data_IF_428485567961
#
_entry.id   IF_428485567961
#
_cell.length_a   1.000
_cell.length_b   1.000
_cell.length_c   1.000
_cell.angle_alpha   90.00
_cell.angle_beta   90.00
_cell.angle_gamma   90.00
#
_symmetry.space_group_name_H-M   'P 1'
#
loop_
_entity.id
_entity.type
_entity.pdbx_description
1 polymer ?
#
# COMPACT_ATOMS: atom_id res chain seq x y z
N UNK A 1 -31.30 5.33 -0.69
CA UNK A 1 -30.30 5.02 -1.91
C UNK A 1 -28.76 5.54 -0.54
N UNK A 2 -28.16 4.24 -0.46
CA UNK A 2 -26.53 4.81 1.28
C UNK A 2 -26.31 6.09 0.86
N UNK A 3 -26.35 6.37 1.49
CA UNK A 3 -25.46 7.89 0.95
C UNK A 3 -23.98 7.35 0.89
N UNK A 4 -22.91 7.51 0.01
CA UNK A 4 -21.86 7.13 -0.42
C UNK A 4 -20.83 7.82 0.51
N UNK A 5 -19.96 7.68 1.38
CA UNK A 5 -19.48 8.54 2.17
C UNK A 5 -18.33 8.51 1.21
N UNK A 6 -17.52 10.08 0.80
CA UNK A 6 -16.36 10.79 0.19
C UNK A 6 -15.52 11.02 1.21
N UNK A 7 -14.18 10.47 1.12
CA UNK A 7 -13.35 11.12 1.94
C UNK A 7 -11.79 11.41 1.31
N UNK A 8 -11.41 12.93 1.86
CA UNK A 8 -9.62 13.00 1.79
C UNK A 8 -9.32 11.94 2.10
N UNK A 9 -7.84 11.02 1.24
CA UNK A 9 -7.23 9.97 1.41
C UNK A 9 -5.97 9.55 1.59
N UNK A 10 -5.59 11.44 0.72
CA UNK A 10 -4.36 12.02 1.40
C UNK A 10 -4.34 13.02 0.78
N UNK A 11 -2.81 13.14 -0.09
CA UNK A 11 -2.75 14.45 -0.89
C UNK A 11 -1.77 14.15 -2.04
N UNK A 12 -2.01 14.93 -3.16
CA UNK A 12 -0.83 14.43 -4.17
C UNK A 12 -0.22 15.35 -4.30
N UNK A 13 1.37 15.20 -5.55
CA UNK A 13 2.31 16.02 -5.03
C UNK A 13 2.03 17.53 -5.41
N UNK A 14 1.31 18.11 -5.70
CA UNK A 14 0.75 19.40 -6.32
C UNK A 14 0.06 20.27 -5.10
N UNK A 15 -0.24 19.55 -3.81
CA UNK A 15 -0.78 20.18 -1.93
C UNK A 15 -2.43 19.30 -2.54
N UNK A 16 -2.80 19.17 -3.34
CA UNK A 16 -4.81 19.33 -3.50
C UNK A 16 -4.80 17.14 -2.83
N UNK A 17 -5.86 17.59 -2.52
CA UNK A 17 -6.74 16.21 -1.77
C UNK A 17 -6.95 15.13 -2.86
N UNK A 18 -6.25 14.44 -2.31
CA UNK A 18 -6.97 12.87 -3.76
C UNK A 18 -8.34 12.72 -1.90
N UNK A 19 -9.61 12.64 -3.34
CA UNK A 19 -10.51 12.12 -2.05
C UNK A 19 -11.08 10.64 -3.29
N UNK A 20 -11.64 10.02 -2.04
CA UNK A 20 -12.63 8.32 -2.90
C UNK A 20 -13.26 8.04 -1.91
N UNK A 21 -14.86 7.40 -2.79
CA UNK A 21 -15.76 7.06 -1.70
C UNK A 21 -14.97 5.91 -0.88
N UNK A 22 -15.63 5.47 0.34
CA UNK A 22 -15.28 4.27 1.01
C UNK A 22 -15.05 3.02 0.04
N UNK A 23 -16.03 2.64 -0.70
CA UNK A 23 -15.82 1.65 -1.60
C UNK A 23 -14.65 1.57 -2.47
N UNK A 24 -14.34 2.81 -3.09
CA UNK A 24 -13.14 2.71 -4.41
C UNK A 24 -11.92 2.91 -3.69
N UNK A 25 -11.88 3.66 -2.47
CA UNK A 25 -10.78 3.12 -1.37
C UNK A 25 -10.29 2.35 -0.98
N UNK A 26 -11.62 1.09 -0.14
CA UNK A 26 -11.66 -0.59 -0.23
C UNK A 26 -10.63 -1.20 -1.21
N UNK A 27 -12.16 -0.64 -2.14
CA UNK A 27 -11.08 -1.63 -4.00
C UNK A 27 -9.69 -1.56 -4.10
N UNK A 28 -9.13 0.23 -3.79
CA UNK A 28 -7.89 -0.03 -4.04
C UNK A 28 -7.01 -0.07 -3.18
N UNK A 29 -7.17 -0.45 -1.64
CA UNK A 29 -6.04 -1.35 -0.69
C UNK A 29 -6.15 -2.50 -1.34
N UNK A 30 -7.11 -3.43 -1.74
CA UNK A 30 -7.00 -4.81 -2.54
C UNK A 30 -6.45 -4.91 -3.84
N UNK A 31 -6.01 -3.73 -4.36
CA UNK A 31 -5.19 -3.84 -5.14
C UNK A 31 -3.65 -3.36 -5.21
N UNK A 32 -3.55 -2.74 -4.12
CA UNK A 32 -2.09 -2.86 -3.52
C UNK A 32 -1.71 -3.96 -3.40
N UNK A 33 -2.79 -4.69 -2.17
CA UNK A 33 -2.38 -5.59 -1.21
C UNK A 33 -2.08 -7.54 -2.27
N UNK A 34 -2.81 -6.92 -3.65
CA UNK A 34 -2.66 -7.96 -4.54
C UNK A 34 -0.83 -8.60 -4.29
N UNK A 35 -0.75 -9.72 -4.62
CA UNK A 35 0.98 -10.63 -4.34
C UNK A 35 1.53 -9.85 -5.18
N UNK A 36 1.50 -9.50 -6.13
CA UNK A 36 2.19 -9.41 -7.62
C UNK A 36 2.29 -7.58 -7.65
N UNK A 37 1.50 -6.65 -6.97
CA UNK A 37 1.16 -5.53 -6.69
C UNK A 37 2.40 -5.25 -5.00
N UNK A 38 1.92 -5.62 -4.45
CA UNK A 38 2.07 -5.48 -2.75
C UNK A 38 4.04 -5.48 -2.65
N UNK A 39 4.80 -5.96 -3.09
CA UNK A 39 6.10 -6.37 -3.48
C UNK A 39 7.14 -4.43 -3.49
N UNK A 40 6.18 -3.55 -4.68
CA UNK A 40 6.21 -2.46 -4.86
C UNK A 40 5.15 -0.99 -4.53
N UNK A 41 3.63 -1.84 -3.89
CA UNK A 41 2.77 -0.67 -3.57
C UNK A 41 3.05 0.55 -2.53
N UNK A 42 4.31 0.80 -1.77
CA UNK A 42 4.59 1.88 -1.37
C UNK A 42 5.68 2.37 -2.24
N UNK A 43 5.63 2.44 -3.93
CA UNK A 43 6.17 3.20 -4.71
C UNK A 43 4.89 3.79 -5.31
N UNK A 44 3.91 3.54 -5.25
CA UNK A 44 2.89 3.55 -6.27
C UNK A 44 1.75 5.04 -5.59
N UNK A 45 1.82 6.03 -6.60
CA UNK A 45 1.45 7.24 -6.09
C UNK A 45 0.12 8.06 -6.93
N UNK A 46 -0.66 8.27 -6.52
CA UNK A 46 -1.80 8.94 -6.49
C UNK A 46 -1.62 10.52 -7.06
N UNK A 47 -1.64 10.48 -8.56
CA UNK A 47 -1.38 11.83 -8.76
C UNK A 47 -2.54 13.27 -9.08
N UNK A 48 -4.00 12.12 -9.42
CA UNK A 48 -5.00 12.73 -8.97
C UNK A 48 -6.11 11.64 -8.71
N UNK A 49 -7.22 12.29 -8.05
CA UNK A 49 -7.86 11.16 -7.44
C UNK A 49 -9.45 11.36 -7.86
N UNK A 50 -10.19 10.72 -7.41
CA UNK A 50 -11.64 10.54 -8.23
C UNK A 50 -12.50 12.21 -7.13
N UNK A 51 -13.58 12.52 -7.22
CA UNK A 51 -14.25 13.43 -7.13
C UNK A 51 -13.49 14.64 -6.95
N UNK A 52 -13.01 15.53 -8.11
CA UNK A 52 -11.94 16.67 -8.02
C UNK A 52 -12.91 17.78 -7.79
N UNK A 53 -14.46 17.69 -7.90
CA UNK A 53 -15.06 18.66 -7.70
C UNK A 53 -15.60 19.35 -5.79
N UNK A 54 -14.92 18.30 -5.06
CA UNK A 54 -14.61 18.97 -3.91
C UNK A 54 -13.45 18.75 -3.38
N UNK A 55 -12.64 18.88 -4.40
CA UNK A 55 -11.01 19.04 -4.51
C UNK A 55 -10.69 20.55 -4.61
N UNK A 56 -12.07 21.47 -5.33
CA UNK A 56 -11.73 22.95 -6.30
C UNK A 56 -11.47 22.32 -7.51
N UNK A 57 -11.54 21.48 -8.20
CA UNK A 57 -11.37 21.34 -9.73
C UNK A 57 -10.64 20.04 -10.14
N UNK A 58 -10.19 19.12 -11.42
CA UNK A 58 -9.82 18.02 -11.55
C UNK A 58 -8.53 19.31 -12.51
N UNK A 59 -7.12 18.66 -12.96
CA UNK A 59 -6.83 18.97 -14.40
C UNK A 59 -7.08 19.51 -15.56
N UNK A 60 -7.16 20.44 -15.73
CA UNK A 60 -7.48 20.80 -17.12
C UNK A 60 -7.79 19.83 -18.11
N UNK A 61 -6.37 18.83 -18.25
CA UNK A 61 -6.59 18.20 -19.32
C UNK A 61 -7.61 16.90 -19.23
N UNK A 62 -7.80 16.61 -17.89
CA UNK A 62 -9.02 15.46 -17.29
C UNK A 62 -10.24 15.46 -17.76
N UNK A 63 -10.71 17.09 -18.65
CA UNK A 63 -11.71 16.92 -19.58
C UNK A 63 -13.57 16.53 -18.30
N UNK A 64 -13.03 16.68 -16.73
CA UNK A 64 -14.12 16.27 -16.10
C UNK A 64 -14.45 14.66 -15.66
N UNK A 65 -13.40 14.09 -16.25
CA UNK A 65 -13.80 12.47 -15.90
C UNK A 65 -13.14 11.82 -14.31
N UNK A 66 -12.93 13.23 -13.72
CA UNK A 66 -12.11 12.86 -12.12
C UNK A 66 -13.15 13.51 -11.24
N UNK A 67 -14.46 14.15 -11.87
CA UNK A 67 -15.32 15.12 -11.11
C UNK A 67 -16.31 14.33 -10.27
N UNK A 68 -16.96 12.99 -11.05
CA UNK A 68 -17.58 11.94 -9.76
C UNK A 68 -16.16 10.74 -9.22
N UNK A 69 -16.99 10.10 -8.99
CA UNK A 69 -16.40 8.50 -8.59
C UNK A 69 -16.02 7.91 -9.71
N UNK A 70 -14.65 6.64 -9.40
CA UNK A 70 -14.16 5.49 -10.04
C UNK A 70 -12.53 5.95 -10.83
N UNK A 71 -12.55 6.96 -10.91
CA UNK A 71 -11.07 7.81 -11.35
C UNK A 71 -9.84 7.83 -10.53
N UNK A 72 -8.41 7.35 -10.82
CA UNK A 72 -7.48 7.59 -10.27
C UNK A 72 -6.27 7.92 -11.74
N UNK A 73 -5.79 8.82 -11.54
CA UNK A 73 -4.30 8.80 -12.38
C UNK A 73 -3.26 8.34 -11.16
N UNK A 74 -1.74 7.56 -11.39
CA UNK A 74 -1.43 7.04 -11.06
C UNK A 74 0.12 7.41 -12.01
N UNK A 75 1.56 8.21 -11.38
CA UNK A 75 2.27 8.32 -12.15
C UNK A 75 3.05 7.02 -11.86
N UNK A 76 4.15 6.76 -13.22
CA UNK A 76 4.38 5.43 -13.34
C UNK A 76 6.05 6.19 -13.99
N UNK A 77 6.98 7.41 -13.79
CA UNK A 77 7.95 7.38 -13.99
C UNK A 77 9.26 6.65 -12.84
N UNK A 78 8.42 6.53 -11.63
CA UNK A 78 9.22 5.63 -10.51
C UNK A 78 8.96 4.46 -10.72
N UNK A 79 8.80 3.62 -11.61
CA UNK A 79 8.12 2.21 -11.58
C UNK A 79 8.63 1.63 -12.85
N UNK A 80 9.30 0.46 -12.68
CA UNK A 80 10.19 -0.24 -13.83
C UNK A 80 9.01 -0.50 -14.87
N UNK A 81 9.01 -0.86 -16.10
CA UNK A 81 8.23 -1.04 -17.00
C UNK A 81 7.29 -2.75 -16.57
N UNK A 82 8.04 -3.47 -16.25
CA UNK A 82 7.38 -4.41 -15.52
C UNK A 82 6.28 -4.60 -14.37
N UNK A 83 6.72 -3.49 -13.62
CA UNK A 83 5.74 -3.10 -12.25
C UNK A 83 4.70 -2.44 -13.41
N UNK A 84 4.69 -1.63 -14.26
CA UNK A 84 3.71 -1.07 -15.15
C UNK A 84 2.66 -1.95 -15.18
N UNK A 85 2.88 -2.79 -15.98
CA UNK A 85 2.14 -3.88 -16.85
C UNK A 85 2.08 -4.81 -15.85
N UNK A 86 2.49 -5.09 -14.40
CA UNK A 86 1.85 -5.56 -13.14
C UNK A 86 0.62 -5.40 -12.39
N UNK A 87 0.85 -3.80 -12.66
CA UNK A 87 -0.13 -2.73 -11.97
C UNK A 87 -1.43 -2.81 -12.34
N UNK A 88 -1.19 -2.51 -14.16
CA UNK A 88 -2.43 -1.97 -14.97
C UNK A 88 -2.92 -3.79 -15.40
N UNK A 89 -2.75 -4.70 -15.01
CA UNK A 89 -2.69 -6.29 -14.79
C UNK A 89 -3.83 -6.76 -13.54
N UNK A 90 -3.21 -6.08 -12.65
CA UNK A 90 -3.82 -6.54 -11.19
C UNK A 90 -4.94 -5.65 -11.01
N UNK A 91 -4.85 -4.37 -11.39
CA UNK A 91 -6.43 -3.20 -11.52
C UNK A 91 -7.46 -3.98 -12.46
N UNK A 92 -7.44 -4.74 -13.30
CA UNK A 92 -7.95 -5.39 -14.51
C UNK A 92 -8.59 -6.97 -13.96
N UNK A 93 -7.48 -7.20 -13.19
CA UNK A 93 -8.15 -8.24 -12.17
C UNK A 93 -9.12 -8.60 -11.58
N UNK A 94 -8.54 -7.49 -10.80
CA UNK A 94 -9.65 -6.61 -9.31
C UNK A 94 -11.12 -6.24 -9.82
N UNK A 95 -11.36 -6.25 -11.26
CA UNK A 95 -12.57 -5.83 -11.51
C UNK A 95 -12.60 -4.28 -12.05
N UNK A 96 -10.64 -3.39 -12.69
CA UNK A 96 -11.02 -2.23 -13.29
C UNK A 96 -10.96 -2.21 -14.30
N UNK A 97 -11.14 -1.16 -14.50
CA UNK A 97 -10.40 -0.72 -16.26
C UNK A 97 -9.24 0.01 -15.81
N UNK A 98 -8.14 -0.16 -16.61
CA UNK A 98 -6.70 -0.09 -16.41
C UNK A 98 -6.04 0.17 -17.96
N UNK A 99 -5.52 1.72 -18.15
CA UNK A 99 -4.58 1.96 -19.59
C UNK A 99 -3.68 3.02 -18.95
N UNK A 100 -2.39 2.14 -19.28
CA UNK A 100 -0.91 3.07 -19.57
C UNK A 100 -1.14 4.38 -20.47
N UNK A 101 -1.21 5.71 -19.95
CA UNK A 101 -1.14 6.91 -20.90
C UNK A 101 0.37 7.13 -21.35
N UNK A 102 0.97 7.21 -22.24
CA UNK A 102 1.96 8.10 -22.62
C UNK A 102 2.05 8.84 -24.13
N UNK A 103 3.25 8.61 -24.49
CA UNK A 103 3.29 9.64 -26.30
C UNK A 103 2.93 8.59 -26.85
N UNK A 104 3.14 6.86 -26.75
CA UNK A 104 2.71 6.56 -28.26
C UNK A 104 1.01 6.07 -27.52
N UNK A 105 0.76 6.27 -26.29
CA UNK A 105 -0.71 5.75 -26.07
C UNK A 105 -1.85 6.96 -25.34
N UNK A 106 -2.21 7.68 -26.50
CA UNK A 106 -2.92 8.97 -26.58
C UNK A 106 -2.35 10.18 -26.23
N UNK A 107 -1.13 10.28 -26.59
CA UNK A 107 0.06 11.25 -26.79
C UNK A 107 0.37 12.22 -25.47
N UNK A 108 0.27 11.34 -24.08
CA UNK A 108 0.83 12.15 -23.09
C UNK A 108 2.03 12.16 -22.89
N UNK A 109 2.48 13.64 -22.46
CA UNK A 109 4.06 13.94 -22.42
C UNK A 109 4.62 13.37 -21.02
N UNK A 110 3.75 13.70 -19.80
CA UNK A 110 3.78 12.79 -18.57
C UNK A 110 3.11 11.53 -18.42
N UNK A 111 3.82 10.41 -18.86
CA UNK A 111 3.20 8.88 -18.59
C UNK A 111 2.60 8.81 -17.61
N UNK A 112 1.68 8.20 -17.42
CA UNK A 112 0.64 7.65 -16.08
C UNK A 112 -0.28 6.87 -16.31
N UNK A 113 -0.70 6.21 -15.73
CA UNK A 113 -2.10 4.79 -15.51
C UNK A 113 -3.14 5.26 -15.48
N UNK A 114 -3.89 5.80 -16.23
CA UNK A 114 -5.58 6.21 -15.96
C UNK A 114 -6.30 5.26 -15.71
N UNK A 115 -6.85 4.70 -14.46
CA UNK A 115 -8.04 3.85 -13.98
C UNK A 115 -9.51 4.53 -13.76
N UNK A 116 -10.59 3.36 -14.18
CA UNK A 116 -11.72 3.38 -13.71
C UNK A 116 -12.56 2.26 -13.08
N UNK A 117 -13.14 2.12 -12.15
CA UNK A 117 -13.72 1.02 -11.14
C UNK A 117 -15.52 1.90 -11.83
N UNK A 118 -15.72 0.94 -12.68
CA UNK A 118 -17.23 1.07 -12.96
C UNK A 118 -17.86 0.73 -11.89
N UNK A 119 -17.47 0.01 -11.26
CA UNK A 119 -19.02 0.11 -10.02
C UNK A 119 -18.89 0.83 -8.78
N UNK A 120 -18.14 1.69 -9.32
CA UNK A 120 -18.12 3.07 -8.16
C UNK A 120 -18.97 4.00 -8.19
N UNK A 121 -19.46 4.35 -6.73
CA UNK A 121 -21.36 5.84 -7.23
C UNK A 121 -20.68 6.80 -7.85
N UNK A 122 -21.49 6.73 -8.43
CA UNK A 122 -21.55 8.64 -9.48
C UNK A 122 -20.65 8.82 -9.97
N UNK A 123 -20.54 8.23 -11.02
CA UNK A 123 -19.18 7.99 -12.20
C UNK A 123 -19.35 9.30 -12.87
N UNK A 124 -18.62 10.23 -13.35
CA UNK A 124 -18.87 11.53 -14.37
C UNK A 124 -19.48 10.57 -15.30
N UNK A 125 -19.68 11.48 -15.99
CA UNK A 125 -21.07 11.14 -17.84
C UNK A 125 -19.12 10.71 -18.57
N UNK A 126 -18.06 10.91 -18.60
CA UNK A 126 -16.90 10.90 -19.44
C UNK A 126 -16.03 9.36 -18.70
N UNK A 127 -15.92 9.38 -17.25
CA UNK A 127 -15.56 8.22 -16.68
C UNK A 127 -16.43 6.53 -16.74
N UNK A 128 -18.04 6.96 -17.08
CA UNK A 128 -18.58 5.82 -17.69
C UNK A 128 -18.57 5.78 -18.90
N UNK A 129 -18.38 6.67 -19.72
CA UNK A 129 -18.11 6.02 -21.21
C UNK A 129 -16.84 5.39 -21.30
N UNK A 130 -15.72 5.46 -20.60
CA UNK A 130 -14.37 4.78 -20.48
C UNK A 130 -14.94 3.91 -19.82
N UNK A 131 -15.46 3.46 -18.68
CA UNK A 131 -15.78 2.09 -18.41
C UNK A 131 -16.17 1.48 -19.89
N UNK A 132 -17.31 1.89 -20.19
CA UNK A 132 -18.52 1.42 -21.52
C UNK A 132 -16.98 0.77 -22.35
N UNK A 133 -16.20 1.58 -22.93
CA UNK A 133 -15.21 1.33 -24.10
C UNK A 133 -14.48 0.26 -22.99
N UNK A 134 -13.90 0.05 -21.72
CA UNK A 134 -13.37 -0.87 -21.17
C UNK A 134 -13.97 -2.08 -21.63
N UNK A 135 -15.21 -2.60 -21.36
CA UNK A 135 -15.72 -3.63 -21.28
C UNK A 135 -16.02 -3.75 -23.30
N UNK A 136 -15.67 -2.92 -23.83
CA UNK A 136 -15.65 -3.45 -25.16
C UNK A 136 -14.69 -3.82 -26.29
N UNK A 137 -13.29 -3.72 -25.04
CA UNK A 137 -12.20 -3.97 -25.36
C UNK A 137 -11.39 -2.70 -26.35
N UNK A 138 -11.78 -1.58 -26.23
CA UNK A 138 -11.18 -0.18 -26.54
C UNK A 138 -10.69 0.30 -25.44
N UNK A 139 -9.39 1.12 -26.05
CA UNK A 139 -8.47 2.32 -25.05
C UNK A 139 -8.90 3.23 -24.61
N UNK A 140 -10.56 3.24 -24.44
CA UNK A 140 -10.96 4.57 -23.42
C UNK A 140 -10.24 6.09 -23.87
N UNK A 141 -10.19 6.04 -25.08
CA UNK A 141 -9.81 7.73 -25.48
C UNK A 141 -10.36 8.10 -27.03
N UNK A 142 -10.85 9.16 -27.23
CA UNK A 142 -11.74 9.37 -28.00
C UNK A 142 -12.13 8.75 -30.11
N UNK A 143 -10.47 8.52 -29.80
CA UNK A 143 -10.23 7.67 -31.31
C UNK A 143 -11.19 6.27 -31.23
N UNK A 144 -11.61 5.55 -29.92
CA UNK A 144 -12.12 3.88 -29.30
C UNK A 144 -11.09 3.18 -30.39
N UNK A 145 -9.75 3.51 -30.33
CA UNK A 145 -9.03 2.29 -30.58
C UNK A 145 -9.43 1.05 -29.85
N UNK A 146 -8.37 -0.03 -30.20
CA UNK A 146 -8.33 -1.20 -29.82
C UNK A 146 -7.36 -1.04 -28.23
N UNK A 147 -8.13 -1.75 -27.48
CA UNK A 147 -7.22 -1.70 -26.48
C UNK A 147 -5.88 -2.99 -26.54
N UNK A 148 -5.02 -2.31 -26.35
CA UNK A 148 -2.81 -2.28 -26.09
C UNK A 148 -2.52 -2.95 -24.74
N UNK A 149 -3.18 -3.51 -24.12
CA UNK A 149 -3.41 -3.98 -22.64
C UNK A 149 -3.69 -5.42 -22.87
N UNK A 150 -3.14 -6.08 -22.13
CA UNK A 150 -3.65 -7.48 -21.70
C UNK A 150 -5.03 -7.79 -20.94
N UNK A 151 -5.87 -8.15 -21.39
CA UNK A 151 -7.52 -8.09 -20.55
C UNK A 151 -7.81 -9.72 -19.71
N UNK A 152 -8.21 -9.82 -18.55
CA UNK A 152 -8.56 -11.22 -18.32
C UNK A 152 -9.88 -11.85 -18.98
N UNK A 153 -9.81 -13.05 -19.40
CA UNK A 153 -10.76 -13.93 -19.76
C UNK A 153 -11.07 -14.99 -19.49
N UNK A 154 -12.57 -15.33 -18.92
CA UNK A 154 -13.67 -14.23 -18.90
C UNK A 154 -12.82 -12.67 -18.17
N UNK A 155 -13.72 -11.73 -18.69
CA UNK A 155 -13.88 -10.16 -18.38
C UNK A 155 -14.31 -10.33 -16.88
N UNK A 156 -13.49 -9.23 -16.06
CA UNK A 156 -13.53 -9.44 -14.73
C UNK A 156 -14.11 -7.35 -14.47
N UNK A 157 -15.53 -7.95 -14.25
CA UNK A 157 -16.26 -6.01 -14.42
C UNK A 157 -16.78 -6.23 -12.63
N UNK A 158 -16.96 -7.01 -12.00
CA UNK A 158 -16.70 -6.77 -10.64
C UNK A 158 -16.06 -7.45 -9.78
N UNK A 159 -15.97 -5.71 -8.71
CA UNK A 159 -14.32 -6.54 -7.73
C UNK A 159 -14.87 -7.42 -7.23
N UNK A 160 -14.03 -8.68 -6.70
CA UNK A 160 -14.21 -9.77 -6.02
C UNK A 160 -14.93 -9.49 -4.98
N UNK A 161 -15.30 -10.25 -3.93
CA UNK A 161 -16.23 -9.72 -3.00
C UNK A 161 -15.08 -10.01 -2.11
N UNK A 162 -14.39 -8.89 -1.35
CA UNK A 162 -13.56 -9.77 0.16
C UNK A 162 -14.28 -10.70 0.74
N UNK A 163 -14.27 -11.77 0.88
CA UNK A 163 -14.28 -12.53 2.47
C UNK A 163 -13.78 -11.83 2.91
N UNK A 164 -14.34 -10.56 4.01
CA UNK A 164 -14.25 -9.66 4.87
C UNK A 164 -13.70 -10.74 5.99
N UNK A 165 -12.49 -10.82 6.23
CA UNK A 165 -11.44 -11.06 7.22
C UNK A 165 -12.66 -11.58 8.32
N UNK A 166 -12.90 -12.77 8.69
CA UNK A 166 -14.03 -12.80 9.60
C UNK A 166 -13.45 -12.26 11.00
N UNK A 167 -14.23 -11.95 12.08
CA UNK A 167 -13.63 -11.72 13.77
C UNK A 167 -13.08 -12.90 13.72
N UNK A 168 -12.79 -14.22 13.43
CA UNK A 168 -12.61 -15.15 13.98
C UNK A 168 -10.58 -15.22 13.04
N UNK A 169 -10.53 -14.70 12.06
CA UNK A 169 -8.95 -14.13 11.34
C UNK A 169 -8.70 -12.99 11.80
N UNK A 170 -9.21 -12.08 12.03
CA UNK A 170 -8.88 -10.81 12.75
C UNK A 170 -8.39 -11.35 14.09
N UNK A 171 -9.21 -11.69 14.55
CA UNK A 171 -9.07 -12.40 16.26
C UNK A 171 -7.42 -13.67 16.27
N UNK A 172 -7.45 -14.15 15.39
CA UNK A 172 -6.42 -15.00 15.17
C UNK A 172 -4.77 -14.26 14.72
N UNK A 173 -4.99 -12.95 14.37
CA UNK A 173 -3.76 -12.37 14.11
C UNK A 173 -3.90 -11.32 14.87
N UNK A 174 -4.88 -10.90 15.60
CA UNK A 174 -4.39 -10.11 17.27
C UNK A 174 -3.44 -11.17 18.19
N UNK A 175 -3.79 -12.17 17.95
CA UNK A 175 -3.48 -13.17 19.25
C UNK A 175 -1.85 -13.98 18.88
N UNK A 176 -1.57 -13.53 17.53
CA UNK A 176 -0.23 -13.58 16.59
C UNK A 176 0.60 -12.68 17.33
N UNK A 177 0.36 -11.57 17.06
CA UNK A 177 0.81 -10.39 17.89
C UNK A 177 1.05 -10.33 19.08
N UNK A 178 -0.31 -10.54 19.65
CA UNK A 178 -0.01 -10.63 21.29
C UNK A 178 1.15 -11.98 21.89
N UNK A 179 1.35 -13.14 21.10
CA UNK A 179 2.18 -13.82 21.22
C UNK A 179 3.76 -13.24 20.84
N UNK A 180 3.61 -12.88 20.06
CA UNK A 180 5.18 -12.03 19.79
C UNK A 180 5.17 -11.01 20.82
N UNK A 181 4.57 -9.92 20.94
CA UNK A 181 4.82 -9.05 21.90
C UNK A 181 5.02 -9.69 23.37
N UNK A 182 4.40 -10.90 23.93
CA UNK A 182 5.00 -11.59 25.05
C UNK A 182 6.29 -12.32 24.86
N UNK A 183 6.50 -12.52 23.68
CA UNK A 183 7.51 -13.54 23.50
C UNK A 183 9.00 -12.64 23.78
N UNK A 184 8.60 -11.10 23.08
CA UNK A 184 9.40 -10.35 23.09
C UNK A 184 10.05 -9.49 24.89
N UNK A 185 8.85 -9.74 25.35
CA UNK A 185 8.53 -9.48 26.72
C UNK A 185 9.78 -10.56 28.03
N UNK A 186 9.03 -11.94 27.32
CA UNK A 186 10.11 -12.76 27.94
C UNK A 186 11.55 -12.93 27.95
N UNK A 187 11.66 -12.24 26.20
CA UNK A 187 13.20 -12.22 26.33
C UNK A 187 14.24 -11.40 26.46
N UNK A 188 13.19 -10.22 27.07
CA UNK A 188 13.69 -8.78 27.69
C UNK A 188 13.91 -9.48 29.13
N UNK A 189 12.91 -9.70 29.60
CA UNK A 189 13.67 -10.49 31.34
C UNK A 189 14.33 -11.56 31.06
N UNK A 190 14.50 -12.00 30.69
CA UNK A 190 15.53 -13.48 30.54
C UNK A 190 16.92 -12.67 30.38
N UNK A 191 17.08 -11.81 29.51
CA UNK A 191 18.41 -11.02 29.55
C UNK A 191 18.55 -10.33 30.80
N UNK A 192 17.81 -9.18 31.19
CA UNK A 192 17.70 -8.78 32.41
C UNK A 192 17.95 -9.64 33.87
N UNK A 193 17.69 -10.54 33.54
CA UNK A 193 18.24 -11.90 34.85
C UNK A 193 19.46 -12.20 34.61
N UNK A 194 19.79 -12.55 33.62
CA UNK A 194 20.79 -13.07 32.75
C UNK A 194 22.29 -12.07 33.40
N UNK A 195 22.20 -10.92 33.25
CA UNK A 195 22.60 -9.80 33.27
C UNK A 195 23.24 -9.29 34.56
N UNK A 196 21.91 -9.57 35.46
CA UNK A 196 21.61 -9.71 36.57
C UNK A 196 22.79 -10.85 37.36
N UNK A 197 22.47 -12.02 36.98
CA UNK A 197 23.00 -13.25 37.69
C UNK A 197 24.70 -12.45 37.39
N UNK A 198 24.67 -12.66 36.08
CA UNK A 198 26.84 -12.03 35.67
C UNK A 198 27.21 -11.15 36.71
N UNK A 199 26.66 -10.44 36.84
CA UNK A 199 26.59 -8.92 38.00
C UNK A 199 27.05 -9.30 39.16
N UNK A 200 26.09 -10.22 39.90
CA UNK A 200 26.39 -11.14 40.85
C UNK A 200 27.54 -11.81 41.34
N UNK A 201 27.69 -12.90 40.58
CA UNK A 201 28.93 -13.34 40.37
C UNK A 201 29.89 -13.26 40.30
N UNK A 202 30.33 -11.89 39.73
CA UNK A 202 31.14 -10.83 39.11
C UNK A 202 31.58 -10.30 40.98
N UNK A 203 30.66 -9.69 41.56
CA UNK A 203 30.84 -9.33 42.75
C UNK A 203 31.06 -10.60 43.60
N UNK A 204 31.01 -11.23 43.62
CA UNK A 204 31.34 -12.08 44.74
C UNK A 204 32.70 -12.61 44.11
N UNK A 205 33.20 -13.02 43.05
CA UNK A 205 34.33 -13.35 42.32
C UNK A 205 35.46 -12.04 42.99
N UNK A 206 35.27 -10.87 42.63
CA UNK A 206 36.10 -9.68 43.24
C UNK A 206 36.33 -9.16 45.31
N UNK A 207 35.21 -10.05 45.49
CA UNK A 207 35.14 -10.19 46.96
C UNK A 207 35.95 -8.63 47.86
N UNK A 208 36.04 -8.76 48.85
CA UNK A 208 36.20 -7.54 50.01
C UNK A 208 37.42 -6.80 49.53
N UNK A 209 38.19 -7.37 48.45
CA UNK A 209 39.64 -6.45 48.04
C UNK A 209 39.28 -5.52 46.87
N UNK A 210 38.26 -5.51 46.61
CA UNK A 210 37.93 -4.64 45.12
C UNK A 210 38.28 -5.10 43.93
N UNK A 211 37.93 -4.31 42.51
CA UNK A 211 38.49 -4.81 41.75
C UNK A 211 39.63 -3.93 41.14
N UNK A 212 40.20 -4.78 40.37
CA UNK A 212 41.30 -3.99 39.44
C UNK A 212 40.54 -3.09 38.43
N UNK A 213 41.32 -1.88 37.57
CA UNK A 213 40.88 -1.61 36.52
C UNK A 213 40.54 -2.09 35.22
N UNK A 214 41.50 -3.23 35.13
CA UNK A 214 41.28 -4.35 33.89
C UNK A 214 39.93 -5.39 34.61
N UNK A 215 39.97 -5.06 35.53
CA UNK A 215 38.85 -6.42 35.57
C UNK A 215 37.19 -5.58 35.35
N UNK A 216 37.47 -4.35 35.81
CA UNK A 216 36.24 -3.51 35.06
C UNK A 216 35.90 -3.34 34.15
N UNK A 217 37.40 -3.09 33.17
CA UNK A 217 36.83 -2.77 31.66
C UNK A 217 36.38 -4.12 30.93
N UNK A 218 36.92 -5.34 31.42
CA UNK A 218 35.89 -6.35 31.38
C UNK A 218 34.92 -6.91 31.49
N UNK A 219 34.20 -6.95 32.94
CA UNK A 219 32.92 -7.00 32.91
C UNK A 219 31.93 -5.51 32.08
N UNK A 220 32.62 -4.23 31.99
CA UNK A 220 31.83 -3.14 31.10
C UNK A 220 31.88 -3.94 29.46
N UNK A 221 32.81 -4.86 28.68
CA UNK A 221 32.67 -5.49 27.74
C UNK A 221 31.48 -6.71 28.21
N UNK A 222 31.72 -7.46 29.03
CA UNK A 222 31.03 -8.40 28.85
C UNK A 222 29.67 -8.26 28.79
N UNK A 223 29.17 -6.69 29.68
CA UNK A 223 27.80 -6.30 29.70
C UNK A 223 27.17 -5.65 28.49
N UNK A 224 28.37 -5.08 27.74
CA UNK A 224 28.02 -4.41 26.49
C UNK A 224 27.32 -5.49 25.30
N UNK A 225 28.29 -6.48 25.81
CA UNK A 225 27.91 -8.00 24.49
C UNK A 225 26.58 -8.40 24.72
N UNK A 226 26.37 -8.34 26.09
CA UNK A 226 25.02 -9.08 26.86
C UNK A 226 23.80 -8.03 26.19
N UNK A 227 24.12 -7.23 26.36
CA UNK A 227 23.26 -6.38 25.45
C UNK A 227 23.14 -5.76 24.02
N UNK A 228 23.87 -6.82 23.29
CA UNK A 228 24.02 -6.28 21.87
C UNK A 228 23.70 -7.52 21.21
N UNK A 229 23.13 -8.80 21.63
CA UNK A 229 22.85 -9.89 21.05
C UNK A 229 21.21 -10.08 20.12
N UNK A 230 20.41 -8.93 20.27
CA UNK A 230 19.36 -8.28 19.79
C UNK A 230 19.25 -8.73 18.55
N UNK A 231 20.57 -8.05 17.62
CA UNK A 231 20.38 -7.39 15.91
C UNK A 231 20.26 -8.55 15.09
N UNK A 232 20.62 -10.07 15.59
CA UNK A 232 20.86 -10.88 14.64
C UNK A 232 19.31 -11.95 14.55
N UNK A 233 18.67 -11.87 14.76
CA UNK A 233 17.58 -13.16 15.49
C UNK A 233 16.10 -12.22 14.71
N UNK A 234 16.04 -11.24 14.06
CA UNK A 234 14.74 -11.07 13.65
C UNK A 234 14.22 -10.68 12.58
#
# INVERSE_FOLDING_TARGET
>A
MAAHTVRRRGTDSSGRGIYASDYMWSWWQQVLADPAVAPFAHLIVITQGAWMTVAGGGARASAGYHDGGGCFDLRVWNLTSRQVVTLVWAIRRHGGGAWLRNLAHGGFTDPHIHLVLGTDYDLDSGAAWQWSEYIAGRNGLASSGRDYHRRPNPLITTPPEDDMANADEVLAAVEKLTKRVDRMGKNTAARDRRIRDMLLSRIDQYGEKGATAAQLKRLRADVALALADEDNEA
#
